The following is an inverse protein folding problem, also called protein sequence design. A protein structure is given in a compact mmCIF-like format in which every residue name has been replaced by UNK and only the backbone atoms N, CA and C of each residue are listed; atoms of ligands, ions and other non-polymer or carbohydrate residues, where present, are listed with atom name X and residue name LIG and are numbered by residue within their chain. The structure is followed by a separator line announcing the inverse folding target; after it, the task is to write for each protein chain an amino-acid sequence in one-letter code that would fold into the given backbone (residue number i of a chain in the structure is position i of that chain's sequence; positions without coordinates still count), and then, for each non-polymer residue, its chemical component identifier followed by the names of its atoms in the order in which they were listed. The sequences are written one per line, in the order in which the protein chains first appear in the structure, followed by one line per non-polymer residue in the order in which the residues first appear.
data_IF_681711485980
#
_entry.id   IF_681711485980
#
_cell.length_a   1.000
_cell.length_b   1.000
_cell.length_c   1.000
_cell.angle_alpha   90.00
_cell.angle_beta   90.00
_cell.angle_gamma   90.00
#
_symmetry.space_group_name_H-M   'P 1'
#
loop_
_entity.id
_entity.type
_entity.pdbx_description
1 polymer ?
#
# COMPACT_ATOMS: atom_id res chain seq x y z
N UNK A 1 -17.72 -9.05 3.80
CA UNK A 1 -17.64 -9.54 5.00
C UNK A 1 -16.11 -8.42 5.87
N UNK A 2 -16.01 -8.33 7.39
CA UNK A 2 -15.17 -7.87 7.85
C UNK A 2 -14.27 -8.46 7.66
N UNK A 3 -12.78 -7.78 7.01
CA UNK A 3 -11.57 -8.31 6.63
C UNK A 3 -10.80 -7.99 8.06
N UNK A 4 -9.50 -9.16 8.32
CA UNK A 4 -9.15 -9.00 9.61
C UNK A 4 -7.51 -8.27 8.62
N UNK A 5 -7.47 -7.11 9.17
CA UNK A 5 -6.17 -6.07 8.90
C UNK A 5 -5.03 -6.12 10.04
N UNK A 6 -3.84 -5.30 9.37
CA UNK A 6 -2.97 -4.83 10.46
C UNK A 6 -2.48 -3.46 9.49
N UNK A 7 -2.07 -2.65 10.59
CA UNK A 7 -1.58 -1.33 10.74
C UNK A 7 -0.28 -1.35 10.95
N UNK A 8 0.53 -1.24 10.73
CA UNK A 8 2.11 -0.75 11.59
C UNK A 8 2.41 1.27 11.29
N UNK A 9 2.30 1.81 12.45
CA UNK A 9 2.55 2.77 12.90
C UNK A 9 3.99 3.26 12.72
N UNK A 10 4.12 3.91 11.99
CA UNK A 10 5.72 4.30 12.05
C UNK A 10 5.75 5.88 11.87
N UNK A 11 5.05 6.29 11.94
CA UNK A 11 4.83 7.90 11.51
C UNK A 11 5.88 9.07 12.28
N UNK A 12 6.01 8.69 13.72
CA UNK A 12 6.72 9.36 14.79
C UNK A 12 8.46 8.74 14.76
N UNK A 13 8.62 7.26 15.05
CA UNK A 13 9.54 6.43 15.15
C UNK A 13 10.18 6.27 14.32
N UNK A 14 9.97 6.13 13.08
CA UNK A 14 10.34 5.15 11.67
C UNK A 14 10.03 3.86 12.14
N UNK A 15 11.06 3.09 11.87
CA UNK A 15 10.99 1.93 11.85
C UNK A 15 12.24 0.84 11.88
N UNK A 16 12.64 0.03 12.62
CA UNK A 16 13.22 -0.99 12.49
C UNK A 16 13.22 -1.89 12.62
N UNK A 17 13.78 -3.38 12.30
CA UNK A 17 13.56 -4.65 12.45
C UNK A 17 13.41 -5.02 13.79
N UNK A 18 14.10 -4.80 15.05
CA UNK A 18 13.97 -5.08 16.21
C UNK A 18 12.80 -4.65 17.45
N UNK A 19 11.90 -3.29 16.35
CA UNK A 19 11.14 -2.83 16.82
C UNK A 19 9.82 -3.39 16.39
N UNK A 20 9.87 -3.82 15.22
CA UNK A 20 8.94 -4.66 14.34
C UNK A 20 8.61 -5.78 14.90
N UNK A 21 9.56 -6.33 15.17
CA UNK A 21 9.77 -7.85 15.68
C UNK A 21 9.09 -7.94 17.45
N UNK A 22 9.17 -6.72 18.18
CA UNK A 22 9.22 -6.64 19.24
C UNK A 22 7.68 -5.85 19.68
N UNK A 23 6.87 -5.53 18.41
CA UNK A 23 5.69 -5.27 18.39
C UNK A 23 5.03 -6.35 18.06
N UNK A 24 5.39 -7.28 17.02
CA UNK A 24 4.81 -8.23 16.99
C UNK A 24 4.29 -9.49 18.20
N UNK A 25 6.00 -9.31 19.00
CA UNK A 25 5.74 -10.48 19.66
C UNK A 25 4.58 -9.82 21.07
N UNK A 26 4.68 -8.17 21.47
CA UNK A 26 3.64 -7.35 21.97
C UNK A 26 2.55 -7.95 22.20
N UNK A 27 1.98 -7.76 20.42
CA UNK A 27 0.47 -8.36 19.64
C UNK A 27 0.37 -9.86 20.21
N UNK A 28 1.18 -10.64 20.69
CA UNK A 28 1.17 -11.82 21.43
C UNK A 28 2.05 -13.11 20.03
N UNK A 29 2.25 -12.76 19.62
CA UNK A 29 3.75 -13.70 18.54
C UNK A 29 3.64 -14.77 19.89
N UNK A 30 4.19 -16.12 19.62
CA UNK A 30 4.98 -17.04 20.86
C UNK A 30 6.52 -16.20 20.59
N UNK A 31 6.67 -15.90 21.46
CA UNK A 31 8.19 -15.32 21.99
C UNK A 31 9.20 -16.28 22.43
N UNK A 32 8.95 -17.44 22.44
CA UNK A 32 9.97 -18.89 22.32
C UNK A 32 10.07 -19.20 20.97
N UNK A 33 8.97 -19.38 20.31
CA UNK A 33 9.32 -19.88 18.87
C UNK A 33 9.82 -18.20 17.90
N UNK A 34 10.14 -17.11 18.86
CA UNK A 34 10.92 -16.13 17.74
C UNK A 34 12.23 -16.19 18.17
N UNK A 35 12.36 -16.09 19.69
CA UNK A 35 13.95 -16.57 20.36
C UNK A 35 14.55 -17.68 19.50
N UNK A 36 14.10 -18.69 19.82
CA UNK A 36 14.67 -20.16 18.87
C UNK A 36 15.11 -20.03 17.47
N UNK A 37 14.04 -19.45 16.88
CA UNK A 37 14.78 -18.95 15.69
C UNK A 37 15.68 -17.99 15.02
N UNK A 38 15.86 -17.35 15.92
CA UNK A 38 17.30 -16.07 16.17
C UNK A 38 18.35 -16.77 16.75
N UNK A 39 18.34 -18.15 17.44
CA UNK A 39 19.49 -19.00 17.76
C UNK A 39 19.99 -19.43 16.66
N UNK A 40 18.92 -20.20 15.95
CA UNK A 40 19.25 -20.60 14.85
C UNK A 40 20.41 -20.10 13.89
N UNK A 41 20.28 -18.98 13.22
CA UNK A 41 20.51 -18.11 12.51
C UNK A 41 22.42 -18.28 12.30
N UNK A 42 22.50 -18.22 13.65
CA UNK A 42 24.21 -18.01 14.06
C UNK A 42 24.78 -19.34 13.51
N UNK A 43 23.87 -20.52 13.27
CA UNK A 43 24.18 -21.66 12.28
C UNK A 43 24.62 -21.43 10.98
N UNK A 44 24.21 -20.88 10.38
CA UNK A 44 24.35 -20.22 9.07
C UNK A 44 25.11 -18.82 8.49
N UNK A 45 25.78 -18.47 9.39
CA UNK A 45 26.31 -17.11 9.50
C UNK A 45 27.75 -17.27 10.08
N UNK A 46 28.58 -17.35 9.06
CA UNK A 46 29.97 -17.71 9.81
C UNK A 46 31.04 -16.85 10.89
N UNK A 47 31.25 -17.06 11.37
CA UNK A 47 32.26 -15.69 12.79
C UNK A 47 30.90 -15.05 13.36
N UNK A 48 29.62 -15.45 13.34
CA UNK A 48 28.69 -14.79 14.22
C UNK A 48 28.39 -15.38 15.01
N UNK A 49 28.02 -15.56 16.73
CA UNK A 49 27.65 -15.99 17.85
C UNK A 49 26.36 -15.51 18.45
N UNK A 50 25.43 -15.72 18.99
CA UNK A 50 24.53 -14.78 19.40
C UNK A 50 24.66 -15.65 20.75
N UNK A 51 24.75 -14.97 21.91
CA UNK A 51 24.57 -14.67 23.59
C UNK A 51 23.79 -15.01 24.27
N UNK A 52 22.61 -14.39 23.82
CA UNK A 52 21.66 -13.71 24.78
C UNK A 52 20.57 -13.15 23.51
N UNK A 53 19.64 -13.71 23.51
CA UNK A 53 18.33 -13.01 22.98
C UNK A 53 17.12 -12.84 24.16
N UNK A 54 16.44 -11.80 24.59
CA UNK A 54 15.41 -12.34 25.29
C UNK A 54 14.48 -10.31 24.89
N UNK A 55 13.25 -10.79 24.99
CA UNK A 55 12.07 -9.42 24.93
C UNK A 55 11.99 -8.94 26.10
N UNK A 56 12.15 -7.62 26.55
CA UNK A 56 11.69 -7.17 27.77
C UNK A 56 10.83 -6.35 27.96
N UNK A 57 10.12 -5.41 28.98
CA UNK A 57 9.09 -5.12 28.91
C UNK A 57 9.82 -3.86 29.61
N UNK A 58 9.64 -2.59 29.09
CA UNK A 58 10.18 -1.32 28.83
C UNK A 58 9.15 0.09 29.25
N UNK A 59 9.77 1.22 29.75
CA UNK A 59 8.34 2.39 29.55
C UNK A 59 9.82 3.36 29.40
N UNK A 60 9.04 3.88 28.23
CA UNK A 60 9.67 5.17 27.53
C UNK A 60 8.32 6.02 27.23
N UNK A 61 8.83 7.51 27.83
CA UNK A 61 7.71 8.51 27.94
C UNK A 61 6.69 7.84 27.97
N UNK A 62 6.73 7.29 29.19
CA UNK A 62 5.67 7.01 30.06
C UNK A 62 4.65 5.96 29.01
N UNK A 63 4.90 5.35 28.37
CA UNK A 63 4.00 4.36 27.45
C UNK A 63 4.92 3.03 27.32
N UNK A 64 3.94 2.08 27.95
CA UNK A 64 5.03 0.43 28.49
C UNK A 64 4.65 -0.18 26.83
N UNK A 65 6.47 -0.65 26.07
CA UNK A 65 6.13 -1.42 25.53
C UNK A 65 7.34 -2.85 25.49
N UNK A 66 7.88 -3.51 24.58
CA UNK A 66 8.36 -4.96 24.57
C UNK A 66 9.90 -4.24 23.74
N UNK A 67 10.92 -4.60 24.42
CA UNK A 67 11.96 -4.65 23.59
C UNK A 67 12.68 -5.75 23.20
N UNK A 68 13.29 -5.61 22.53
CA UNK A 68 14.68 -6.77 21.56
C UNK A 68 15.60 -6.74 22.44
N UNK A 69 16.28 -7.66 23.10
CA UNK A 69 17.68 -7.76 24.28
C UNK A 69 18.48 -8.67 23.56
N UNK A 70 19.15 -8.47 22.62
CA UNK A 70 20.24 -9.62 21.80
C UNK A 70 21.90 -8.82 21.72
N UNK A 71 22.59 -9.76 22.63
CA UNK A 71 23.93 -9.72 23.06
C UNK A 71 24.43 -10.60 21.34
N UNK A 72 25.75 -10.61 20.73
CA UNK A 72 25.87 -11.04 19.57
C UNK A 72 27.52 -10.69 19.70
N UNK A 73 28.17 -11.39 19.30
CA UNK A 73 29.48 -11.32 18.64
C UNK A 73 29.59 -11.92 16.91
N UNK A 74 29.95 -10.75 16.32
CA UNK A 74 30.32 -10.76 14.52
C UNK A 74 32.11 -10.78 14.48
N UNK A 75 32.59 -11.53 13.81
CA UNK A 75 34.11 -11.34 13.88
C UNK A 75 34.46 -10.90 12.16
N UNK A 76 33.36 -11.10 11.38
CA UNK A 76 32.93 -10.52 9.66
C UNK A 76 31.97 -9.51 9.56
N UNK A 77 33.02 -8.32 9.56
CA UNK A 77 32.47 -7.10 8.92
C UNK A 77 31.94 -6.91 7.45
N UNK A 78 32.13 -7.39 6.68
CA UNK A 78 32.20 -7.00 5.38
C UNK A 78 31.68 -8.73 4.75
N UNK A 79 30.30 -8.77 4.58
CA UNK A 79 29.96 -10.08 3.59
C UNK A 79 28.87 -9.87 2.16
N UNK A 80 29.26 -10.83 1.15
CA UNK A 80 28.49 -10.18 0.08
C UNK A 80 27.50 -10.24 0.08
N UNK A 81 26.02 -10.14 -0.73
CA UNK A 81 24.63 -9.92 -0.94
C UNK A 81 24.30 -11.41 -1.01
N UNK A 82 25.10 -12.16 -1.65
CA UNK A 82 24.43 -13.29 -2.25
C UNK A 82 25.24 -14.43 -1.22
N UNK A 83 26.09 -14.43 -0.09
CA UNK A 83 26.53 -14.89 1.04
C UNK A 83 25.31 -14.62 1.90
N UNK A 84 24.49 -13.35 2.26
CA UNK A 84 23.65 -13.14 3.25
C UNK A 84 22.18 -13.81 2.98
N UNK A 85 22.19 -13.71 1.38
CA UNK A 85 21.00 -14.55 0.90
C UNK A 85 20.64 -15.94 1.02
N UNK A 86 22.11 -16.50 0.59
CA UNK A 86 22.01 -18.19 0.52
C UNK A 86 22.07 -18.10 2.41
N UNK A 87 22.68 -17.30 2.92
CA UNK A 87 22.29 -18.23 4.52
C UNK A 87 21.11 -17.68 5.01
N UNK A 88 20.18 -16.78 4.61
CA UNK A 88 19.16 -16.39 5.31
C UNK A 88 18.25 -17.38 4.66
N UNK A 89 18.33 -17.80 3.18
CA UNK A 89 17.73 -18.91 2.77
C UNK A 89 17.58 -20.26 3.23
N UNK A 90 18.78 -20.82 3.77
CA UNK A 90 19.29 -22.05 4.40
C UNK A 90 18.11 -21.66 6.29
N UNK A 91 18.86 -20.64 6.84
CA UNK A 91 17.95 -20.35 8.03
C UNK A 91 16.64 -20.45 7.73
N UNK A 92 15.81 -19.80 7.23
CA UNK A 92 14.37 -20.23 6.65
C UNK A 92 13.89 -21.56 6.49
N UNK A 93 14.54 -22.09 5.96
CA UNK A 93 14.48 -23.78 5.66
C UNK A 93 14.36 -24.52 6.98
N UNK A 94 15.52 -24.33 7.92
CA UNK A 94 15.81 -24.98 8.78
C UNK A 94 14.71 -24.63 10.04
N UNK A 95 13.89 -23.66 10.41
CA UNK A 95 13.06 -22.66 11.27
C UNK A 95 11.99 -23.15 11.02
N UNK A 96 11.79 -23.71 9.72
CA UNK A 96 10.28 -24.36 9.09
C UNK A 96 9.62 -22.93 8.53
N UNK A 97 9.97 -21.97 8.08
CA UNK A 97 8.86 -20.88 7.63
C UNK A 97 8.20 -21.50 6.58
N UNK A 98 6.97 -21.22 6.35
CA UNK A 98 5.77 -21.16 5.18
C UNK A 98 6.05 -20.40 3.97
N UNK A 99 5.80 -20.96 2.73
CA UNK A 99 6.10 -20.40 1.86
C UNK A 99 6.20 -18.66 1.24
N UNK A 100 5.01 -18.10 2.25
CA UNK A 100 4.24 -16.70 2.14
C UNK A 100 5.76 -15.51 3.11
N UNK A 101 6.44 -16.42 4.21
CA UNK A 101 6.94 -16.00 5.50
C UNK A 101 8.37 -16.17 4.58
N UNK A 102 8.81 -17.00 4.01
CA UNK A 102 10.24 -17.21 3.38
C UNK A 102 10.03 -15.93 2.25
N UNK A 103 9.45 -16.22 1.43
CA UNK A 103 9.35 -15.03 0.38
C UNK A 103 9.70 -14.02 1.21
N UNK A 104 8.60 -13.14 2.02
CA UNK A 104 8.77 -11.99 2.79
C UNK A 104 10.32 -11.64 2.66
N UNK A 105 10.68 -12.80 3.74
CA UNK A 105 12.24 -12.66 4.77
C UNK A 105 13.22 -12.45 3.02
N UNK A 106 12.98 -13.55 1.86
CA UNK A 106 14.25 -12.99 1.38
C UNK A 106 14.21 -12.24 -0.27
N UNK A 107 12.99 -11.61 0.19
CA UNK A 107 12.58 -10.43 -0.72
C UNK A 107 12.86 -9.30 -0.20
N UNK A 108 12.82 -8.94 1.30
CA UNK A 108 13.05 -7.92 2.15
C UNK A 108 14.46 -7.69 2.33
N UNK A 109 15.26 -8.90 2.21
CA UNK A 109 16.90 -8.70 1.97
C UNK A 109 17.41 -8.35 0.66
N UNK A 110 16.64 -9.11 -0.36
CA UNK A 110 16.87 -8.43 -1.90
C UNK A 110 16.82 -6.95 -1.79
N UNK A 111 15.98 -6.48 -0.97
CA UNK A 111 15.53 -4.84 -1.41
C UNK A 111 16.80 -4.51 -0.61
N UNK A 112 17.47 -4.64 0.27
CA UNK A 112 18.21 -4.13 0.40
C UNK A 112 20.06 -4.47 -0.12
N UNK A 113 19.96 -5.79 -0.73
CA UNK A 113 21.21 -5.80 -1.55
C UNK A 113 20.78 -4.99 -2.63
N UNK A 114 19.65 -5.25 -3.47
CA UNK A 114 19.60 -4.10 -4.82
C UNK A 114 19.61 -2.57 -4.38
N UNK A 115 19.43 -2.05 -3.23
CA UNK A 115 19.94 -0.83 -3.12
C UNK A 115 21.18 -0.28 -2.87
N UNK A 116 21.70 -1.21 -1.85
CA UNK A 116 23.42 -1.26 -2.09
C UNK A 116 23.95 -1.25 -3.25
N UNK A 117 23.71 -2.36 -4.05
CA UNK A 117 24.11 -2.25 -5.51
C UNK A 117 23.71 -0.91 -6.12
N UNK A 118 22.54 -0.56 -6.36
CA UNK A 118 22.37 0.89 -6.82
C UNK A 118 23.68 1.90 -6.42
N UNK A 119 23.39 2.52 -5.16
CA UNK A 119 24.29 3.28 -4.37
C UNK A 119 25.66 3.01 -4.65
N UNK A 120 26.30 1.75 -4.42
CA UNK A 120 27.89 1.57 -4.94
C UNK A 120 28.22 1.27 -6.34
N UNK A 121 27.52 1.34 -7.46
CA UNK A 121 27.29 1.25 -9.02
C UNK A 121 27.73 -0.19 -8.99
N UNK A 122 27.29 -1.48 -7.73
CA UNK A 122 28.03 -2.46 -8.13
C UNK A 122 26.89 -3.70 -8.84
N UNK A 123 27.41 -4.81 -8.80
CA UNK A 123 26.24 -5.49 -9.35
C UNK A 123 25.99 -6.71 -8.23
N UNK A 124 24.92 -6.76 -8.57
CA UNK A 124 23.96 -7.08 -7.06
C UNK A 124 24.45 -8.81 -6.40
N UNK A 125 25.18 -9.22 -7.39
CA UNK A 125 26.31 -10.45 -7.18
C UNK A 125 27.55 -10.71 -6.23
N UNK A 126 27.71 -9.36 -6.16
CA UNK A 126 29.58 -9.00 -5.93
C UNK A 126 29.01 -7.62 -4.93
N UNK A 127 27.92 -7.11 -4.53
CA UNK A 127 27.85 -6.13 -3.81
C UNK A 127 27.89 -6.38 -1.99
N UNK A 128 28.93 -5.66 -1.55
CA UNK A 128 29.49 -5.72 -0.54
C UNK A 128 28.19 -5.30 0.53
N UNK A 129 27.69 -5.71 1.57
CA UNK A 129 26.75 -5.16 2.65
C UNK A 129 27.70 -4.68 3.55
N UNK A 130 27.90 -3.04 4.32
CA UNK A 130 28.68 -2.90 5.15
C UNK A 130 27.85 -3.12 6.07
N UNK A 131 26.62 -2.33 6.46
CA UNK A 131 25.77 -2.25 7.43
C UNK A 131 25.05 -3.10 7.75
N UNK A 132 24.50 -3.86 6.49
CA UNK A 132 23.20 -4.91 6.45
C UNK A 132 24.11 -6.34 6.95
N UNK A 133 25.33 -6.43 6.80
CA UNK A 133 26.12 -7.75 6.78
C UNK A 133 26.10 -8.53 7.95
N UNK A 134 25.78 -8.19 8.89
CA UNK A 134 25.98 -8.81 10.51
C UNK A 134 24.81 -9.41 11.01
N UNK A 135 25.40 -10.60 11.69
CA UNK A 135 24.11 -11.36 12.23
C UNK A 135 22.52 -11.01 12.72
N UNK A 136 22.67 -9.76 13.17
CA UNK A 136 21.62 -8.88 13.41
C UNK A 136 20.33 -8.63 12.77
N UNK A 137 20.83 -8.50 11.39
CA UNK A 137 20.09 -8.27 10.39
C UNK A 137 19.38 -9.44 9.94
N UNK A 138 19.93 -10.70 9.86
CA UNK A 138 19.64 -12.21 9.69
C UNK A 138 17.96 -12.27 10.80
N UNK A 139 18.78 -11.61 12.36
CA UNK A 139 17.75 -12.74 13.21
C UNK A 139 17.03 -11.70 12.83
N UNK A 140 16.69 -10.47 12.73
CA UNK A 140 15.87 -10.04 12.58
C UNK A 140 14.98 -10.22 11.20
N UNK A 141 15.05 -10.26 10.46
CA UNK A 141 14.41 -11.10 8.94
C UNK A 141 13.54 -12.12 8.99
N UNK A 142 14.20 -13.12 10.13
CA UNK A 142 13.88 -14.72 10.45
C UNK A 142 12.44 -14.26 11.66
N UNK A 143 13.42 -13.39 12.55
CA UNK A 143 12.27 -13.07 13.86
C UNK A 143 11.47 -12.72 13.42
N UNK A 144 11.04 -11.77 12.77
CA UNK A 144 9.78 -11.09 11.98
C UNK A 144 8.84 -11.94 11.11
N UNK A 145 9.65 -12.75 10.24
CA UNK A 145 8.83 -13.74 9.99
C UNK A 145 8.15 -14.75 10.32
N UNK A 146 9.00 -15.38 11.08
CA UNK A 146 8.07 -16.49 12.08
C UNK A 146 6.84 -15.91 13.25
N UNK A 147 7.44 -14.32 13.02
CA UNK A 147 6.41 -14.01 14.19
C UNK A 147 5.22 -13.17 13.11
N UNK A 148 4.96 -12.61 12.54
CA UNK A 148 4.06 -12.48 11.66
C UNK A 148 3.51 -14.19 11.13
N UNK A 149 4.04 -15.50 10.38
CA UNK A 149 3.67 -16.62 10.47
C UNK A 149 2.79 -17.21 11.57
N UNK A 150 3.19 -16.90 12.63
CA UNK A 150 2.43 -17.15 14.47
C UNK A 150 1.26 -16.29 14.06
N UNK A 151 1.59 -15.25 13.84
CA UNK A 151 0.04 -14.16 14.15
C UNK A 151 -0.77 -14.67 12.69
N UNK A 152 -0.21 -14.89 11.82
CA UNK A 152 -0.98 -15.26 10.44
C UNK A 152 -1.72 -14.05 9.83
N UNK A 153 -0.13 -13.39 9.87
CA UNK A 153 -0.57 -11.72 9.14
C UNK A 153 -0.30 -11.98 7.57
N UNK A 154 0.10 -12.97 7.14
CA UNK A 154 0.38 -12.63 5.75
C UNK A 154 -0.98 -13.44 4.95
N UNK A 155 -1.79 -13.83 5.45
CA UNK A 155 -3.09 -13.90 5.00
C UNK A 155 -4.35 -12.54 5.28
N UNK A 156 -3.76 -11.72 5.73
CA UNK A 156 -4.04 -10.15 6.25
C UNK A 156 -3.74 -8.96 5.20
N UNK A 157 -4.36 -7.91 5.29
CA UNK A 157 -4.05 -7.00 4.36
C UNK A 157 -3.48 -6.19 5.49
N UNK A 158 -2.14 -5.40 5.08
CA UNK A 158 -1.40 -5.03 5.96
C UNK A 158 -1.19 -2.99 5.36
N UNK A 159 -1.30 -2.32 6.27
CA UNK A 159 -1.29 -0.91 6.00
C UNK A 159 0.06 -0.67 6.83
N UNK A 160 0.61 0.25 6.47
CA UNK A 160 1.53 1.45 6.56
C UNK A 160 0.93 2.89 7.09
N UNK A 161 0.86 3.57 8.05
CA UNK A 161 1.12 5.04 8.28
C UNK A 161 2.28 5.56 7.28
N UNK A 162 2.73 7.00 7.05
CA UNK A 162 3.20 7.98 6.74
C UNK A 162 4.73 7.29 7.53
N UNK A 163 5.68 7.18 6.91
CA UNK A 163 7.14 7.02 7.09
C UNK A 163 8.09 7.75 7.94
N UNK A 164 8.22 8.42 8.85
CA UNK A 164 9.60 8.76 9.35
C UNK A 164 10.52 8.50 9.41
N UNK A 165 11.56 8.89 8.41
CA UNK A 165 12.89 8.67 8.15
C UNK A 165 13.91 9.76 8.93
N UNK A 166 14.11 10.22 9.85
CA UNK A 166 14.63 11.19 10.49
C UNK A 166 15.35 12.73 9.73
N UNK A 167 16.29 13.10 10.32
CA UNK A 167 17.02 14.15 9.42
C UNK A 167 18.60 14.43 9.61
N UNK A 168 18.96 15.16 9.83
CA UNK A 168 20.54 16.07 10.00
C UNK A 168 21.53 15.39 9.51
N UNK A 169 22.63 15.13 10.05
CA UNK A 169 23.96 13.90 9.68
C UNK A 169 24.04 12.91 9.91
N UNK A 170 24.25 11.82 9.60
CA UNK A 170 24.96 10.07 10.26
C UNK A 170 26.35 10.34 9.70
N UNK A 171 27.34 9.54 10.59
CA UNK A 171 28.44 8.87 10.41
C UNK A 171 28.44 7.96 10.58
N UNK A 172 28.84 7.25 9.53
CA UNK A 172 29.30 5.82 8.88
C UNK A 172 30.25 5.65 8.48
N UNK A 173 31.00 4.04 8.23
CA UNK A 173 32.00 3.77 7.51
C UNK A 173 32.61 4.12 6.98
N UNK A 174 31.58 4.78 5.76
CA UNK A 174 31.75 5.96 4.85
C UNK A 174 32.19 7.54 4.79
N UNK A 175 32.02 7.90 6.00
CA UNK A 175 32.00 9.33 7.07
C UNK A 175 30.75 9.71 6.91
N UNK A 176 30.84 11.50 6.92
CA UNK A 176 29.10 11.76 7.21
C UNK A 176 28.40 11.89 5.84
N UNK A 177 27.21 11.03 6.49
CA UNK A 177 25.96 11.33 5.19
C UNK A 177 25.00 12.19 5.89
N UNK A 178 24.37 12.78 4.64
CA UNK A 178 22.57 13.22 4.99
C UNK A 178 21.85 12.33 5.25
N UNK A 179 21.30 12.50 6.31
CA UNK A 179 19.57 11.67 6.69
C UNK A 179 18.96 12.12 5.91
N UNK A 180 17.79 11.48 5.66
CA UNK A 180 17.77 9.50 5.61
C UNK A 180 18.82 9.26 4.74
N UNK A 181 19.60 8.40 5.04
CA UNK A 181 20.55 7.58 4.11
C UNK A 181 20.48 7.00 2.72
N UNK A 182 21.30 6.98 1.49
CA UNK A 182 20.50 7.03 0.59
C UNK A 182 20.08 6.02 0.01
N UNK A 183 20.54 4.32 1.11
CA UNK A 183 19.63 3.40 1.11
C UNK A 183 18.02 3.45 1.24
N UNK A 184 17.85 4.41 2.17
CA UNK A 184 16.33 4.30 2.19
C UNK A 184 15.39 5.24 1.48
N UNK A 185 16.11 6.23 0.75
CA UNK A 185 15.61 6.72 -0.32
C UNK A 185 15.46 6.01 -1.60
N UNK A 186 16.40 4.50 -1.62
CA UNK A 186 16.28 3.68 -2.66
C UNK A 186 15.56 2.74 -2.78
N UNK A 187 15.26 2.22 -1.14
CA UNK A 187 14.56 1.33 -1.12
C UNK A 187 12.42 1.83 -1.15
N UNK A 188 12.77 3.16 -0.88
CA UNK A 188 11.15 3.53 -1.12
C UNK A 188 10.74 4.23 -2.56
N UNK A 189 12.43 4.06 -3.34
CA UNK A 189 12.09 4.95 -4.47
C UNK A 189 10.94 3.75 -5.39
N UNK A 190 9.71 5.06 -6.71
CA UNK A 190 9.01 4.14 -6.98
C UNK A 190 8.07 3.41 -6.25
N UNK A 191 7.83 3.11 -4.49
CA UNK A 191 7.35 2.77 -4.29
C UNK A 191 5.99 4.19 -3.35
N UNK A 192 4.85 3.47 -3.25
CA UNK A 192 3.49 4.33 -2.83
C UNK A 192 4.09 4.70 -1.81
N UNK A 193 5.25 5.61 -0.82
CA UNK A 193 5.19 5.60 0.40
C UNK A 193 5.02 6.77 0.55
N UNK A 194 4.94 7.84 1.59
CA UNK A 194 5.06 9.01 1.88
C UNK A 194 6.36 9.22 3.09
N UNK A 195 6.91 9.73 2.70
CA UNK A 195 8.38 10.02 3.92
C UNK A 195 8.37 11.17 4.50
N UNK A 196 8.26 11.46 5.47
CA UNK A 196 8.67 12.80 6.37
C UNK A 196 9.70 12.56 7.16
N UNK A 197 10.50 13.40 7.75
CA UNK A 197 11.10 14.16 8.69
C UNK A 197 11.42 13.73 9.77
N UNK A 198 10.44 13.73 10.51
CA UNK A 198 10.06 13.57 11.45
C UNK A 198 10.91 15.00 12.80
N UNK A 199 11.03 13.67 14.60
CA UNK A 199 11.41 14.93 14.86
C UNK A 199 12.63 14.63 15.83
N UNK A 200 13.20 13.94 14.99
CA UNK A 200 14.97 13.69 15.58
C UNK A 200 15.23 14.12 14.04
N UNK A 201 17.19 14.78 14.89
CA UNK A 201 18.61 14.66 13.58
C UNK A 201 18.73 13.58 14.12
N UNK A 202 18.32 12.33 13.87
CA UNK A 202 18.79 11.28 13.50
C UNK A 202 18.44 10.05 12.80
N UNK A 203 18.88 9.10 12.47
CA UNK A 203 18.53 7.73 11.86
C UNK A 203 16.67 6.96 12.84
N UNK A 204 15.72 7.34 12.18
CA UNK A 204 14.29 7.09 12.54
C UNK A 204 13.97 5.72 12.03
N UNK A 205 14.58 5.44 10.85
CA UNK A 205 14.03 4.26 9.87
C UNK A 205 15.59 3.50 9.27
N UNK A 206 15.57 2.19 9.66
CA UNK A 206 16.88 1.91 9.25
C UNK A 206 16.64 0.89 7.74
N UNK A 207 17.50 0.64 7.29
CA UNK A 207 17.33 -0.03 5.97
C UNK A 207 16.63 -1.21 5.97
N UNK A 208 16.77 -2.11 7.08
CA UNK A 208 16.05 -3.26 7.57
C UNK A 208 14.75 -2.93 7.88
N UNK A 209 14.34 -2.31 8.33
CA UNK A 209 12.64 -1.88 8.69
C UNK A 209 12.12 -1.41 7.78
N UNK A 210 12.74 -0.59 6.66
CA UNK A 210 12.07 0.12 5.54
C UNK A 210 12.09 -1.31 4.53
N UNK A 211 13.23 -2.05 4.35
CA UNK A 211 12.75 -3.29 3.47
C UNK A 211 11.44 -3.98 3.55
N UNK A 212 11.74 -4.46 4.63
CA UNK A 212 10.41 -5.30 5.54
C UNK A 212 9.10 -4.45 5.37
N UNK A 213 8.75 -3.11 5.32
CA UNK A 213 7.69 -2.44 5.14
C UNK A 213 7.46 -2.51 3.95
N UNK A 214 8.56 -2.32 2.72
CA UNK A 214 7.58 -1.77 1.61
C UNK A 214 7.29 -3.57 0.78
N UNK A 215 8.07 -4.66 1.52
CA UNK A 215 7.40 -6.29 1.48
C UNK A 215 6.44 -6.18 2.28
N UNK A 216 6.06 -5.75 3.78
CA UNK A 216 4.08 -6.53 3.84
C UNK A 216 3.52 -5.21 3.75
N UNK A 217 3.55 -4.04 3.14
CA UNK A 217 2.48 -3.23 2.42
C UNK A 217 2.78 -2.35 1.19
N UNK A 218 1.54 -2.12 0.67
CA UNK A 218 2.11 -2.01 -0.96
C UNK A 218 2.26 -0.47 -1.06
N UNK A 219 1.63 0.54 -0.10
CA UNK A 219 1.60 2.11 0.32
C UNK A 219 1.24 2.69 1.58
N UNK A 220 1.97 3.09 2.12
CA UNK A 220 1.19 4.44 3.14
C UNK A 220 -0.06 4.62 3.22
N UNK A 221 -0.71 5.20 4.23
CA UNK A 221 -2.19 5.70 4.23
C UNK A 221 -1.81 6.87 4.98
N UNK A 222 -2.15 8.29 4.71
CA UNK A 222 -2.66 9.64 5.62
C UNK A 222 -3.21 9.12 6.62
N UNK A 223 -4.09 8.84 7.15
CA UNK A 223 -4.73 8.52 7.74
C UNK A 223 -5.20 6.47 8.31
N UNK A 224 -5.40 6.40 9.27
CA UNK A 224 -5.71 4.73 9.86
C UNK A 224 -6.88 4.69 9.17
N UNK A 225 -6.72 3.50 8.35
CA UNK A 225 -7.87 2.63 7.87
C UNK A 225 -8.77 2.70 9.03
N UNK A 226 -10.19 2.50 8.39
CA UNK A 226 -11.34 2.13 9.38
C UNK A 226 -11.08 0.24 9.93
N UNK A 227 -10.51 0.54 11.32
CA UNK A 227 -10.43 -0.60 12.14
C UNK A 227 -11.35 -1.00 13.36
N UNK A 228 -11.95 -2.05 14.02
CA UNK A 228 -12.13 -2.53 14.82
C UNK A 228 -10.83 -3.32 15.45
N UNK A 229 -9.61 -2.36 16.68
CA UNK A 229 -8.81 -3.65 17.39
C UNK A 229 -8.86 -4.24 18.02
N UNK A 230 -8.48 -5.59 17.57
CA UNK A 230 -8.50 -6.76 18.37
C UNK A 230 -6.83 -6.87 19.35
N UNK A 231 -5.99 -6.60 18.63
CA UNK A 231 -4.62 -6.40 19.09
C UNK A 231 -3.61 -5.31 19.21
N UNK A 232 -3.19 -4.58 19.98
CA UNK A 232 -1.81 -3.69 19.60
C UNK A 232 -1.15 -4.15 20.49
N UNK A 233 0.00 -3.89 19.58
CA UNK A 233 1.84 -4.42 19.90
C UNK A 233 2.38 -3.01 19.89
N UNK A 234 3.22 -2.86 20.53
CA UNK A 234 4.29 -1.85 20.75
C UNK A 234 5.85 -2.29 20.79
N UNK A 235 6.63 -2.37 19.92
CA UNK A 235 8.16 -2.93 19.60
C UNK A 235 9.08 -1.07 19.88
N UNK A 236 9.58 -1.29 21.22
CA UNK A 236 10.79 -0.20 21.39
C UNK A 236 11.91 -0.53 20.29
N UNK A 237 12.55 0.56 19.98
CA UNK A 237 13.77 0.56 19.62
C UNK A 237 15.20 0.88 20.40
N UNK A 238 16.50 0.64 20.68
CA UNK A 238 17.89 0.77 21.43
C UNK A 238 17.53 2.29 21.47
N UNK A 239 17.64 3.06 20.58
CA UNK A 239 17.97 4.41 20.51
C UNK A 239 17.01 5.32 21.59
N UNK A 240 17.05 6.16 22.49
CA UNK A 240 16.82 6.91 23.08
C UNK A 240 16.58 8.53 22.79
N UNK A 241 15.16 9.12 22.32
CA UNK A 241 15.50 10.42 22.09
C UNK A 241 14.51 10.97 22.91
N UNK A 242 15.06 12.42 22.87
CA UNK A 242 14.31 13.39 24.13
C UNK A 242 13.07 13.78 23.22
N UNK A 243 11.82 13.98 23.93
CA UNK A 243 10.62 14.74 23.59
C UNK A 243 9.60 13.36 22.93
N UNK A 244 10.08 12.15 22.51
CA UNK A 244 9.22 11.47 21.62
C UNK A 244 9.60 9.92 22.22
N UNK A 245 8.84 8.97 22.52
CA UNK A 245 9.25 7.88 22.30
C UNK A 245 9.48 6.89 21.01
N UNK A 246 10.55 6.09 21.40
CA UNK A 246 11.26 5.63 19.83
C UNK A 246 10.36 3.81 19.94
N UNK A 247 9.01 3.96 19.60
CA UNK A 247 7.91 2.51 19.48
C UNK A 247 7.50 2.67 18.05
N UNK A 248 7.41 1.39 17.55
CA UNK A 248 6.60 1.47 16.27
C UNK A 248 5.35 0.82 17.40
N UNK A 249 3.84 1.12 16.53
CA UNK A 249 2.55 0.50 17.09
C UNK A 249 2.49 -0.65 15.89
N UNK A 250 1.54 -1.65 16.50
CA UNK A 250 1.29 -2.55 15.38
C UNK A 250 -0.42 -2.77 15.90
N UNK A 251 -1.56 -2.88 15.15
CA UNK A 251 -2.81 -3.01 15.41
C UNK A 251 -3.09 -3.92 14.60
N UNK A 252 -3.86 -4.78 14.76
CA UNK A 252 -4.12 -6.33 14.05
C UNK A 252 -5.93 -5.97 15.09
N UNK A 253 -6.82 -6.47 14.11
CA UNK A 253 -8.03 -6.22 14.10
C UNK A 253 -8.95 -6.25 12.80
N UNK A 254 -10.38 -5.95 12.97
CA UNK A 254 -11.09 -6.19 12.11
C UNK A 254 -11.31 -4.97 11.03
N UNK A 255 -11.02 -5.01 9.77
CA UNK A 255 -12.02 -3.76 9.34
C UNK A 255 -13.59 -3.78 9.31
N UNK A 256 -13.97 -2.26 8.84
CA UNK A 256 -15.15 -1.68 9.23
C UNK A 256 -15.96 -2.20 7.67
N UNK A 257 -16.81 -2.20 7.09
CA UNK A 257 -17.35 -3.33 6.24
C UNK A 257 -16.50 -2.38 4.59
N UNK A 258 -16.72 -0.95 4.89
CA UNK A 258 -15.58 -0.43 3.61
C UNK A 258 -14.44 -0.82 3.03
N UNK A 259 -14.18 -1.72 3.70
CA UNK A 259 -12.44 -2.50 3.59
C UNK A 259 -12.40 -3.42 2.16
N UNK A 260 -13.40 -3.65 1.36
CA UNK A 260 -13.06 -3.83 0.47
C UNK A 260 -13.31 -2.89 -0.69
N UNK A 261 -14.07 -2.03 -0.57
CA UNK A 261 -13.54 -0.85 -1.69
C UNK A 261 -12.02 0.04 -1.78
N UNK A 262 -11.61 -0.15 -2.58
CA UNK A 262 -10.64 0.20 -2.88
C UNK A 262 -10.46 1.70 -2.87
N UNK A 263 -9.45 2.38 -2.19
CA UNK A 263 -9.74 4.09 -1.62
C UNK A 263 -8.83 4.60 -3.17
N UNK A 264 -8.92 5.17 -3.41
CA UNK A 264 -8.73 6.31 -4.32
C UNK A 264 -8.68 7.83 -3.98
N UNK A 265 -8.14 8.80 -4.70
CA UNK A 265 -8.37 10.03 -4.53
C UNK A 265 -8.68 10.45 -5.52
N UNK A 266 -9.68 11.39 -5.96
CA UNK A 266 -9.76 12.64 -6.91
C UNK A 266 -10.51 14.22 -6.55
N UNK A 267 -9.91 14.60 -7.96
CA UNK A 267 -10.47 15.85 -7.78
C UNK A 267 -11.69 16.18 -8.33
N UNK A 268 -12.70 16.94 -7.56
CA UNK A 268 -13.79 17.55 -7.85
C UNK A 268 -13.73 19.10 -8.44
N UNK A 269 -13.70 19.20 -9.37
CA UNK A 269 -13.71 20.72 -10.19
C UNK A 269 -15.37 20.86 -10.44
N UNK A 270 -15.67 22.60 -9.98
CA UNK A 270 -16.93 22.98 -10.19
C UNK A 270 -16.78 24.37 -10.52
N UNK A 271 -17.26 24.79 -11.37
CA UNK A 271 -18.05 25.99 -11.91
C UNK A 271 -19.66 26.15 -11.84
N UNK A 272 -19.71 27.65 -11.60
CA UNK A 272 -21.42 28.15 -12.25
C UNK A 272 -20.71 28.73 -13.69
N UNK A 273 -21.96 28.76 -14.71
CA UNK A 273 -21.88 29.29 -16.18
C UNK A 273 -23.35 30.04 -16.14
N UNK A 274 -23.80 31.40 -16.04
CA UNK A 274 -25.04 31.54 -16.07
C UNK A 274 -25.07 32.73 -17.60
N UNK A 275 -24.25 32.52 -18.49
CA UNK A 275 -24.25 33.05 -19.70
C UNK A 275 -23.78 32.36 -20.67
N UNK A 276 -24.17 30.74 -20.62
CA UNK A 276 -23.75 30.12 -21.63
C UNK A 276 -25.24 29.79 -22.21
N UNK A 277 -24.95 29.70 -23.48
CA UNK A 277 -26.23 28.51 -24.31
C UNK A 277 -26.21 27.08 -23.98
N UNK A 278 -27.46 26.30 -24.05
CA UNK A 278 -27.10 24.98 -23.94
C UNK A 278 -26.34 24.44 -25.25
N UNK A 279 -26.39 25.23 -26.08
CA UNK A 279 -25.44 23.94 -27.06
C UNK A 279 -23.87 24.47 -26.95
N UNK A 280 -23.89 25.69 -26.56
CA UNK A 280 -22.04 25.57 -25.78
C UNK A 280 -21.84 24.44 -24.57
N UNK A 281 -23.07 24.79 -23.48
CA UNK A 281 -22.93 23.65 -22.28
C UNK A 281 -22.39 22.33 -23.03
N UNK A 282 -23.65 21.92 -24.20
CA UNK A 282 -23.48 20.29 -25.02
C UNK A 282 -22.10 20.26 -25.08
N UNK A 283 -21.32 21.14 -26.41
CA UNK A 283 -20.16 20.62 -26.41
C UNK A 283 -19.33 20.63 -25.02
N UNK A 284 -19.12 21.58 -24.56
CA UNK A 284 -18.40 21.90 -23.40
C UNK A 284 -18.44 20.46 -22.59
N UNK A 285 -19.67 19.33 -22.49
CA UNK A 285 -19.83 18.06 -22.32
C UNK A 285 -18.88 17.02 -22.81
N UNK A 286 -18.98 17.12 -23.80
CA UNK A 286 -18.31 16.26 -25.34
C UNK A 286 -16.84 16.63 -25.01
N UNK A 287 -16.28 18.02 -24.72
CA UNK A 287 -14.70 18.23 -24.64
C UNK A 287 -14.20 17.63 -23.26
N UNK A 288 -14.90 17.74 -22.22
CA UNK A 288 -14.46 17.80 -20.89
C UNK A 288 -14.49 15.98 -20.48
N UNK A 289 -15.41 15.46 -21.36
CA UNK A 289 -15.42 13.61 -21.33
C UNK A 289 -14.44 13.01 -22.26
N UNK A 290 -13.54 13.60 -23.02
CA UNK A 290 -12.40 13.32 -23.35
C UNK A 290 -11.37 13.13 -22.74
N UNK A 291 -11.25 14.00 -21.35
CA UNK A 291 -10.17 14.26 -20.04
C UNK A 291 -10.58 14.09 -18.85
N UNK A 292 -11.86 14.10 -18.32
CA UNK A 292 -12.17 13.57 -17.09
C UNK A 292 -12.29 12.43 -16.75
N UNK A 293 -12.85 11.83 -15.50
CA UNK A 293 -13.65 10.42 -15.53
C UNK A 293 -15.35 10.50 -15.44
N UNK A 294 -15.79 11.66 -15.47
CA UNK A 294 -17.07 12.17 -15.33
C UNK A 294 -17.30 13.64 -15.49
N UNK A 295 -18.61 14.01 -15.89
CA UNK A 295 -18.63 15.55 -16.14
C UNK A 295 -20.71 15.46 -16.12
N UNK A 296 -21.18 15.95 -14.94
CA UNK A 296 -22.41 16.43 -14.60
C UNK A 296 -23.03 17.87 -14.96
N UNK A 297 -24.17 18.13 -15.66
CA UNK A 297 -24.45 19.59 -15.80
C UNK A 297 -26.09 19.78 -15.10
N UNK A 298 -25.81 20.03 -14.10
CA UNK A 298 -26.92 20.99 -12.57
C UNK A 298 -27.55 21.94 -12.99
N UNK A 299 -28.82 22.24 -13.91
CA UNK A 299 -29.69 22.86 -13.77
C UNK A 299 -29.70 24.00 -12.86
N UNK A 300 -29.70 25.32 -12.48
CA UNK A 300 -29.84 26.17 -11.38
C UNK A 300 -30.39 27.77 -11.36
N UNK A 301 -30.41 28.23 -10.73
CA UNK A 301 -30.61 29.97 -10.34
C UNK A 301 -30.25 30.46 -9.65
N UNK A 302 -28.87 31.26 -10.34
CA UNK A 302 -28.20 32.33 -9.57
C UNK A 302 -28.81 33.60 -9.15
N UNK A 303 -27.62 34.29 -8.55
CA UNK A 303 -28.20 35.90 -8.35
C UNK A 303 -28.79 36.16 -9.18
N UNK A 304 -29.81 37.67 -9.22
CA UNK A 304 -31.08 37.92 -10.15
C UNK A 304 -31.34 37.40 -10.51
N UNK A 305 -32.11 36.03 -10.33
CA UNK A 305 -32.59 34.86 -10.70
C UNK A 305 -32.48 34.89 -12.32
N UNK A 306 -31.01 34.46 -12.45
CA UNK A 306 -30.45 34.37 -13.73
C UNK A 306 -30.58 32.67 -13.84
N UNK A 307 -31.14 31.99 -14.77
CA UNK A 307 -30.85 30.50 -15.00
C UNK A 307 -29.29 29.93 -15.38
N UNK A 308 -28.75 29.01 -14.91
CA UNK A 308 -27.64 28.84 -14.82
C UNK A 308 -26.99 27.37 -14.47
N UNK A 309 -25.78 26.49 -15.34
CA UNK A 309 -25.96 25.97 -15.16
C UNK A 309 -24.17 25.75 -13.90
N UNK A 310 -24.45 24.41 -13.03
CA UNK A 310 -23.33 24.28 -12.09
C UNK A 310 -22.31 22.81 -13.07
N UNK A 311 -21.55 23.18 -13.28
CA UNK A 311 -20.94 22.53 -14.24
C UNK A 311 -20.13 21.30 -12.82
N UNK A 312 -20.39 20.08 -12.65
CA UNK A 312 -19.19 19.30 -11.77
C UNK A 312 -18.93 18.62 -12.76
N UNK A 313 -17.43 18.37 -12.17
CA UNK A 313 -16.28 17.10 -13.41
C UNK A 313 -15.67 16.87 -12.29
N UNK A 314 -15.38 15.69 -12.18
CA UNK A 314 -14.45 14.23 -11.34
C UNK A 314 -13.43 14.10 -12.44
N UNK A 315 -12.11 14.46 -12.01
CA UNK A 315 -10.99 13.96 -12.57
C UNK A 315 -9.78 13.14 -11.70
N UNK A 316 -8.94 12.59 -12.71
CA UNK A 316 -7.89 12.02 -11.89
C UNK A 316 -7.09 13.71 -11.55
N UNK A 317 -6.18 13.43 -10.34
CA UNK A 317 -4.85 14.52 -9.69
C UNK A 317 -4.08 14.64 -10.68
N UNK A 318 -3.33 13.73 -11.64
CA UNK A 318 -2.55 13.77 -12.88
C UNK A 318 -3.85 14.57 -13.80
N UNK A 319 -4.73 14.99 -13.99
CA UNK A 319 -5.29 15.29 -15.13
C UNK A 319 -5.87 16.26 -14.90
N UNK A 320 -5.85 17.31 -13.66
CA UNK A 320 -6.85 18.24 -13.31
C UNK A 320 -6.11 19.24 -14.60
N UNK A 321 -4.76 19.47 -15.00
CA UNK A 321 -4.85 21.01 -15.65
C UNK A 321 -5.07 20.64 -16.95
N UNK A 322 -5.20 19.52 -17.73
CA UNK A 322 -6.02 19.45 -19.23
C UNK A 322 -7.09 19.72 -18.88
N UNK A 323 -7.95 19.32 -17.73
CA UNK A 323 -9.57 19.48 -17.71
C UNK A 323 -9.79 21.25 -16.76
N UNK A 324 -8.61 21.80 -16.60
CA UNK A 324 -9.05 23.22 -15.52
C UNK A 324 -9.19 24.21 -17.32
N UNK A 325 -8.03 23.71 -18.15
CA UNK A 325 -7.78 24.14 -19.79
C UNK A 325 -8.78 23.64 -20.26
N UNK A 326 -9.30 22.38 -21.14
CA UNK A 326 -10.69 22.58 -21.34
C UNK A 326 -12.01 23.54 -20.92
N UNK A 327 -11.98 23.27 -19.24
CA UNK A 327 -12.88 24.10 -18.70
C UNK A 327 -12.89 25.33 -19.52
N UNK A 328 -11.92 26.32 -19.25
CA UNK A 328 -11.52 27.64 -19.79
C UNK A 328 -11.75 28.00 -21.00
N UNK A 329 -11.12 27.17 -21.61
CA UNK A 329 -11.18 27.44 -22.99
C UNK A 329 -12.23 27.35 -23.94
N UNK A 330 -13.46 26.33 -23.33
CA UNK A 330 -14.44 25.97 -24.40
C UNK A 330 -16.01 26.90 -22.77
N UNK A 331 -15.85 27.23 -22.07
CA UNK A 331 -16.94 27.92 -20.53
C UNK A 331 -16.16 29.07 -21.35
N UNK A 332 -15.61 29.86 -21.19
CA UNK A 332 -15.02 31.50 -20.86
C UNK A 332 -15.43 31.64 -18.97
N UNK A 333 -15.39 30.74 -18.66
CA UNK A 333 -15.57 31.26 -16.99
C UNK A 333 -14.40 31.46 -16.52
N UNK A 334 -14.16 32.34 -15.29
CA UNK A 334 -13.28 32.70 -15.34
C UNK A 334 -12.66 32.15 -13.94
N UNK A 335 -13.03 31.40 -13.58
CA UNK A 335 -12.91 30.43 -11.96
C UNK A 335 -13.83 29.30 -11.81
N UNK A 336 -12.56 28.14 -11.23
CA UNK A 336 -13.19 27.23 -10.49
C UNK A 336 -12.87 26.74 -9.49
N UNK A 337 -13.88 25.83 -8.80
CA UNK A 337 -13.45 25.30 -7.63
C UNK A 337 -13.02 23.95 -7.50
N UNK A 338 -12.11 23.71 -6.96
CA UNK A 338 -10.93 22.42 -6.93
C UNK A 338 -11.42 21.85 -5.90
N UNK A 339 -11.44 20.79 -5.48
CA UNK A 339 -11.75 19.90 -4.08
C UNK A 339 -10.82 18.54 -4.24
N UNK A 340 -9.86 18.32 -3.53
CA UNK A 340 -9.70 16.58 -3.74
C UNK A 340 -10.33 15.93 -2.36
N UNK A 341 -10.53 14.49 -2.93
CA UNK A 341 -12.05 13.77 -2.68
C UNK A 341 -11.53 12.56 -2.34
N UNK A 342 -11.73 12.01 -1.16
CA UNK A 342 -11.54 10.37 -1.29
C UNK A 342 -13.00 9.63 -1.31
N UNK A 343 -12.52 8.80 -2.54
CA UNK A 343 -13.51 7.95 -2.77
C UNK A 343 -13.17 6.48 -2.82
N UNK A 344 -14.54 6.18 -2.55
CA UNK A 344 -14.28 4.44 -2.07
C UNK A 344 -14.85 3.75 -3.83
N UNK A 345 -14.50 2.74 -4.04
CA UNK A 345 -14.32 2.30 -5.53
C UNK A 345 -14.63 0.49 -4.81
N UNK A 346 -15.33 0.04 -5.65
CA UNK A 346 -15.50 -1.38 -5.31
C UNK A 346 -14.52 -2.12 -6.00
N UNK A 347 -13.65 -3.05 -5.95
CA UNK A 347 -12.87 -3.89 -6.86
C UNK A 347 -13.89 -4.40 -7.89
N UNK A 348 -13.42 -4.24 -9.46
CA UNK A 348 -14.67 -4.94 -10.39
C UNK A 348 -13.28 -4.77 -11.28
N UNK A 349 -14.45 -6.77 -11.93
CA UNK A 349 -13.21 -7.03 -13.09
C UNK A 349 -13.99 -6.89 -14.35
N UNK A 350 -13.65 -6.49 -15.48
CA UNK A 350 -14.18 -7.08 -16.82
C UNK A 350 -14.48 -8.57 -17.59
N UNK A 351 -15.67 -9.17 -17.57
CA UNK A 351 -15.61 -10.63 -18.34
C UNK A 351 -16.01 -10.10 -19.77
N UNK A 352 -15.83 -10.98 -20.43
CA UNK A 352 -16.49 -11.04 -22.06
C UNK A 352 -17.65 -12.57 -21.77
N UNK A 353 -18.71 -12.01 -21.95
CA UNK A 353 -19.96 -12.94 -21.81
C UNK A 353 -20.74 -13.09 -23.11
N UNK A 354 -20.57 -14.44 -24.08
CA UNK A 354 -21.21 -14.22 -24.86
C UNK A 354 -22.77 -14.77 -24.73
N UNK A 355 -23.85 -13.85 -25.60
CA UNK A 355 -24.97 -13.43 -25.44
C UNK A 355 -25.66 -13.68 -26.93
N UNK A 356 -27.00 -14.67 -26.86
CA UNK A 356 -27.55 -14.49 -28.23
C UNK A 356 -29.02 -14.04 -28.42
N UNK A 357 -29.11 -13.12 -29.47
CA UNK A 357 -30.24 -12.29 -29.73
C UNK A 357 -30.41 -12.46 -30.91
N UNK A 358 -31.95 -13.07 -31.12
CA UNK A 358 -32.19 -13.31 -32.44
C UNK A 358 -31.22 -14.51 -33.63
N UNK A 359 -30.79 -15.32 -33.10
CA UNK A 359 -29.85 -16.43 -33.38
C UNK A 359 -28.58 -15.67 -33.85
N UNK A 360 -28.45 -14.60 -33.18
CA UNK A 360 -27.00 -14.29 -33.76
C UNK A 360 -26.34 -14.50 -32.59
N UNK A 361 -24.62 -14.90 -31.93
CA UNK A 361 -24.04 -14.30 -30.93
C UNK A 361 -23.29 -13.41 -30.96
N UNK A 362 -23.44 -12.74 -30.13
CA UNK A 362 -22.78 -11.81 -29.40
C UNK A 362 -21.99 -11.40 -28.54
N UNK A 363 -20.21 -11.04 -27.98
CA UNK A 363 -19.75 -10.95 -27.16
C UNK A 363 -19.98 -9.94 -26.24
N UNK A 364 -20.69 -9.64 -25.15
CA UNK A 364 -21.09 -8.37 -24.54
C UNK A 364 -20.05 -8.30 -23.23
N UNK A 365 -19.21 -7.21 -23.07
CA UNK A 365 -18.38 -7.23 -22.03
C UNK A 365 -19.37 -6.54 -20.56
N UNK A 366 -19.16 -7.32 -19.43
CA UNK A 366 -19.78 -7.36 -18.05
C UNK A 366 -18.91 -6.81 -16.89
N UNK A 367 -19.24 -6.08 -16.63
CA UNK A 367 -18.29 -5.07 -15.38
C UNK A 367 -19.07 -6.22 -14.34
N UNK A 368 -18.27 -7.09 -13.21
CA UNK A 368 -18.60 -7.51 -12.58
C UNK A 368 -18.09 -7.34 -11.32
N UNK A 369 -18.71 -7.25 -10.29
CA UNK A 369 -18.01 -7.04 -8.29
C UNK A 369 -18.07 -8.55 -7.90
N UNK A 370 -17.34 -8.83 -7.18
CA UNK A 370 -16.58 -10.44 -6.46
C UNK A 370 -16.86 -9.91 -4.62
N UNK A 371 -17.38 -10.75 -3.94
CA UNK A 371 -17.48 -10.49 -3.07
C UNK A 371 -15.97 -11.18 -2.65
N UNK A 372 -15.51 -11.50 -1.05
CA UNK A 372 -14.09 -12.07 -0.25
C UNK A 372 -14.04 -13.46 -0.90
N UNK A 373 -15.27 -13.87 -0.82
CA UNK A 373 -15.39 -15.55 -1.40
C UNK A 373 -14.82 -15.78 -3.06
N UNK A 374 -14.61 -14.71 -3.78
CA UNK A 374 -15.08 -15.06 -4.98
C UNK A 374 -16.12 -14.95 -5.79
N UNK A 375 -17.32 -14.93 -5.18
CA UNK A 375 -18.49 -14.64 -5.78
C UNK A 375 -19.28 -13.50 -6.42
N UNK A 376 -19.69 -13.37 -7.58
CA UNK A 376 -20.24 -12.49 -8.46
C UNK A 376 -21.76 -11.67 -7.59
N UNK A 377 -21.10 -10.66 -6.46
CA UNK A 377 -22.52 -10.27 -6.07
C UNK A 377 -23.11 -9.05 -7.22
N UNK A 378 -22.83 -8.57 -8.23
CA UNK A 378 -22.79 -7.94 -9.04
C UNK A 378 -22.41 -7.86 -10.58
N UNK A 379 -23.17 -7.60 -11.42
CA UNK A 379 -22.76 -7.71 -13.16
C UNK A 379 -23.48 -6.57 -13.87
N UNK A 380 -23.00 -5.55 -14.48
CA UNK A 380 -23.69 -5.02 -15.18
C UNK A 380 -23.22 -4.73 -16.91
N UNK A 381 -24.04 -5.18 -17.76
CA UNK A 381 -23.17 -5.33 -19.16
C UNK A 381 -22.94 -3.80 -19.61
N UNK A 382 -21.94 -3.47 -20.44
CA UNK A 382 -21.72 -2.42 -20.99
C UNK A 382 -22.94 -1.84 -22.16
N UNK A 383 -23.38 -0.38 -21.78
CA UNK A 383 -24.57 0.33 -22.42
C UNK A 383 -24.04 0.04 -23.70
N UNK A 384 -22.56 0.20 -24.23
CA UNK A 384 -22.30 0.60 -26.21
C UNK A 384 -22.36 -1.00 -26.85
N UNK A 385 -22.36 -2.02 -25.93
CA UNK A 385 -22.96 -3.32 -26.25
C UNK A 385 -23.64 -3.44 -26.61
N UNK A 386 -24.65 -3.05 -25.87
CA UNK A 386 -25.70 -3.55 -26.08
C UNK A 386 -26.83 -2.16 -27.15
N UNK A 387 -26.30 -1.17 -27.01
CA UNK A 387 -26.71 -0.01 -28.17
C UNK A 387 -26.17 -1.12 -29.43
N UNK A 388 -24.79 -1.73 -29.65
CA UNK A 388 -24.70 -2.21 -30.93
C UNK A 388 -25.52 -3.14 -31.10
N UNK A 389 -25.98 -4.48 -29.80
CA UNK A 389 -27.07 -5.49 -30.25
C UNK A 389 -28.24 -4.75 -30.97
N UNK A 390 -29.06 -3.84 -30.22
CA UNK A 390 -30.17 -2.71 -30.65
C UNK A 390 -30.32 -2.62 -31.65
N UNK A 391 -28.75 -2.16 -31.95
CA UNK A 391 -28.71 -1.53 -34.14
C UNK A 391 -28.90 -2.55 -34.56
N UNK A 392 -27.94 -3.48 -34.45
CA UNK A 392 -27.67 -4.68 -35.57
C UNK A 392 -29.31 -5.45 -35.53
N UNK A 393 -29.65 -6.02 -34.26
CA UNK A 393 -30.91 -6.23 -34.29
C UNK A 393 -32.43 -5.94 -34.45
N UNK A 394 -31.94 -4.84 -35.21
CA UNK A 394 -33.07 -3.39 -34.91
C UNK A 394 -34.18 -3.83 -33.75
N UNK A 395 -33.72 -3.76 -32.70
CA UNK A 395 -34.50 -3.89 -31.57
C UNK A 395 -34.55 -2.55 -30.91
N UNK A 396 -35.45 -2.02 -30.47
CA UNK A 396 -35.75 -0.95 -29.36
C UNK A 396 -33.95 -0.99 -28.05
N UNK A 397 -33.65 -0.09 -27.96
CA UNK A 397 -32.29 -0.39 -26.89
C UNK A 397 -33.45 -0.78 -25.58
N UNK A 398 -34.26 -0.56 -24.85
CA UNK A 398 -34.86 -1.44 -23.81
C UNK A 398 -35.36 -2.28 -23.92
N UNK A 399 -35.56 -3.25 -25.02
CA UNK A 399 -35.57 -4.24 -25.24
C UNK A 399 -34.00 -5.31 -25.16
N UNK A 400 -33.22 -5.04 -26.16
CA UNK A 400 -31.91 -5.31 -25.79
C UNK A 400 -31.18 -5.68 -24.69
N UNK A 401 -31.64 -4.67 -23.62
CA UNK A 401 -31.29 -4.35 -22.83
C UNK A 401 -31.42 -5.48 -21.95
N UNK A 402 -33.16 -5.96 -21.65
CA UNK A 402 -33.56 -7.15 -20.92
C UNK A 402 -33.55 -7.95 -21.60
N UNK A 403 -32.85 -8.35 -22.90
CA UNK A 403 -32.44 -10.10 -23.47
C UNK A 403 -31.30 -10.14 -22.61
N UNK A 404 -30.37 -9.14 -23.14
CA UNK A 404 -28.82 -8.82 -22.62
C UNK A 404 -29.17 -9.71 -21.23
N UNK A 405 -29.28 -8.79 -20.28
CA UNK A 405 -29.06 -8.87 -18.76
C UNK A 405 -29.59 -10.29 -18.10
N UNK A 406 -30.48 -10.52 -18.99
CA UNK A 406 -31.35 -11.83 -18.50
C UNK A 406 -30.58 -13.03 -18.82
N UNK A 407 -29.63 -12.51 -20.03
CA UNK A 407 -28.74 -13.97 -20.65
C UNK A 407 -27.24 -14.19 -19.81
N UNK A 408 -27.32 -12.60 -19.53
CA UNK A 408 -25.65 -12.46 -18.60
C UNK A 408 -26.07 -13.22 -17.15
N UNK A 409 -27.05 -12.45 -16.60
CA UNK A 409 -27.11 -13.42 -15.29
C UNK A 409 -27.77 -14.92 -14.90
N UNK A 410 -28.13 -15.36 -16.14
CA UNK A 410 -27.96 -16.57 -16.29
C UNK A 410 -26.69 -17.73 -16.42
N UNK A 411 -25.73 -16.53 -16.87
CA UNK A 411 -24.49 -17.46 -17.28
C UNK A 411 -23.45 -17.11 -16.46
N UNK A 412 -24.10 -16.05 -15.70
CA UNK A 412 -23.19 -15.61 -14.37
C UNK A 412 -23.21 -16.56 -12.99
N UNK A 413 -24.51 -17.00 -12.69
CA UNK A 413 -24.91 -17.84 -11.54
C UNK A 413 -24.22 -19.52 -11.81
N UNK A 414 -24.16 -19.93 -13.34
CA UNK A 414 -23.72 -20.71 -13.58
C UNK A 414 -22.18 -20.92 -13.49
N UNK A 415 -21.33 -19.80 -13.16
CA UNK A 415 -20.15 -19.95 -12.86
C UNK A 415 -19.86 -19.58 -11.38
#
# INVERSE_FOLDING_TARGET
MAARIAVIDSQIAGIAGDMLMSSLVDAGANKAKVIDAIFVCQNFLKGSKITKVDFAKVVLHGSAATQLQMKYADNIHDRKGQEMHGSLARCCDSVGLEQRAKTFALESLKTIISAEARIHGEDLNNVHLHEASSIDTLADLVGCAVALQDLRLFDSRIFSTKVAVGGGLLKFSHGTVQNPASAILEIFKNKQFMLVGGQAEDELTTPTGAAMLVNLASSSTNYYPSIAPEKIGYGAGTKKFVGFANVVRLLIGMSGIVAEAGKDTVCVVETNIDDASGELVGNLVERLAEVAKDVMVIPGTTKKSRPAYLIKIISENAKLNSVLEVLFSESGTLGARVQEVERYVLPRAMLTVPVDVNGTTFNVHVKVVRDSSGRITNAKPEFEDIRIIASRCQLPVKRAMELVNAQVMKKIESV
#
